data_IF_837321415557
#
_entry.id   IF_837321415557
#
_cell.length_a   1.000
_cell.length_b   1.000
_cell.length_c   1.000
_cell.angle_alpha   90.00
_cell.angle_beta   90.00
_cell.angle_gamma   90.00
#
_symmetry.space_group_name_H-M   'P 1'
#
loop_
_entity.id
_entity.type
_entity.pdbx_description
1 polymer ?
#
# COMPACT_ATOMS: atom_id res chain seq x y z
N UNK A 1 -5.79 -2.10 14.19
CA UNK A 1 -4.46 -1.23 14.44
C UNK A 1 -3.40 -2.20 13.62
N UNK A 2 -2.85 -1.03 13.19
CA UNK A 2 -1.55 -1.17 13.39
C UNK A 2 -0.58 -0.06 13.75
N UNK A 3 0.44 -0.91 14.53
CA UNK A 3 1.60 -0.28 15.44
C UNK A 3 3.14 -0.20 14.95
N UNK A 4 3.81 0.61 14.82
CA UNK A 4 5.08 1.22 14.68
C UNK A 4 5.79 1.27 15.71
N UNK A 5 7.15 0.51 15.84
CA UNK A 5 7.78 0.59 17.55
C UNK A 5 9.31 0.90 16.37
N UNK A 6 10.20 1.55 17.20
CA UNK A 6 11.63 2.09 17.21
C UNK A 6 12.05 2.12 15.73
N UNK A 7 10.74 2.07 14.70
CA UNK A 7 11.37 2.04 13.49
C UNK A 7 12.41 3.18 12.94
N UNK A 8 13.44 2.08 12.03
CA UNK A 8 14.35 3.31 11.23
C UNK A 8 14.45 3.13 10.04
N UNK A 9 15.29 3.71 8.98
CA UNK A 9 15.60 3.64 7.54
C UNK A 9 16.62 4.77 7.37
N UNK A 10 17.42 3.63 6.82
CA UNK A 10 18.55 4.68 5.91
C UNK A 10 18.28 4.55 4.23
N UNK A 11 18.55 5.64 3.94
CA UNK A 11 19.14 5.21 2.13
C UNK A 11 20.32 6.12 1.81
N UNK A 12 21.13 5.37 1.60
CA UNK A 12 22.78 5.64 0.69
C UNK A 12 22.55 7.04 0.43
N UNK A 13 23.92 7.41 1.17
CA UNK A 13 23.73 8.84 0.91
C UNK A 13 23.00 10.31 1.75
N UNK A 14 22.19 9.71 2.36
CA UNK A 14 20.66 10.13 3.46
C UNK A 14 21.26 10.17 4.47
N UNK A 15 20.56 10.67 5.79
CA UNK A 15 20.61 10.56 7.00
C UNK A 15 19.62 9.88 7.47
N UNK A 16 19.82 8.95 8.24
CA UNK A 16 18.55 7.97 8.35
C UNK A 16 17.50 8.93 9.22
N UNK A 17 16.31 7.94 9.11
CA UNK A 17 14.97 8.84 9.13
C UNK A 17 14.14 7.52 10.85
N UNK A 18 14.07 7.97 11.32
CA UNK A 18 13.93 7.41 12.70
C UNK A 18 12.61 7.90 13.23
N UNK A 19 11.36 6.94 13.46
CA UNK A 19 9.62 6.98 13.39
C UNK A 19 10.02 6.98 15.13
N UNK A 20 9.12 7.89 15.77
CA UNK A 20 8.16 7.67 16.90
C UNK A 20 7.51 6.20 17.34
N UNK A 21 7.07 6.24 18.38
CA UNK A 21 6.40 4.92 18.05
C UNK A 21 4.77 5.96 18.15
N UNK A 22 4.17 4.80 16.99
CA UNK A 22 3.11 5.48 16.64
C UNK A 22 1.96 4.28 16.52
N UNK A 23 0.42 4.59 16.85
CA UNK A 23 -0.27 3.37 17.25
C UNK A 23 -1.45 3.85 15.89
N UNK A 24 -1.55 3.42 15.27
CA UNK A 24 -3.12 3.51 14.81
C UNK A 24 -4.09 2.97 14.65
N UNK A 25 -5.66 3.27 15.61
CA UNK A 25 -6.45 2.33 16.03
C UNK A 25 -7.37 1.90 15.15
N UNK A 26 -7.79 0.72 14.99
CA UNK A 26 -8.79 0.20 14.41
C UNK A 26 -10.47 1.00 14.29
N UNK A 27 -10.91 1.42 13.14
CA UNK A 27 -11.99 2.46 12.45
C UNK A 27 -11.59 3.68 12.75
N UNK A 28 -10.18 4.40 13.12
CA UNK A 28 -10.22 5.69 12.61
C UNK A 28 -8.89 5.68 11.45
N UNK A 29 -9.24 6.99 10.83
CA UNK A 29 -8.80 8.03 9.45
C UNK A 29 -7.89 9.12 10.60
N UNK A 30 -6.57 8.43 9.73
CA UNK A 30 -5.54 9.31 10.36
C UNK A 30 -4.65 10.27 8.79
N UNK A 31 -4.21 11.30 9.32
CA UNK A 31 -3.19 12.24 8.39
C UNK A 31 -1.57 12.39 9.04
N UNK A 32 -0.77 11.93 8.01
CA UNK A 32 0.40 12.60 7.99
C UNK A 32 0.92 13.91 7.73
N UNK A 33 1.14 14.98 8.43
CA UNK A 33 1.46 16.10 8.36
C UNK A 33 3.04 16.06 8.15
N UNK A 34 3.50 17.07 7.53
CA UNK A 34 5.26 17.52 7.60
C UNK A 34 5.94 18.03 5.94
N UNK A 35 6.77 18.28 6.05
CA UNK A 35 7.70 18.66 5.06
C UNK A 35 7.62 17.82 3.91
N UNK A 36 7.85 18.41 2.77
CA UNK A 36 8.70 17.15 1.76
C UNK A 36 9.79 16.45 2.16
N UNK A 37 10.01 15.30 1.64
CA UNK A 37 11.19 14.54 1.93
C UNK A 37 11.06 14.08 3.82
N UNK A 38 10.25 14.64 4.42
CA UNK A 38 10.10 13.74 5.88
C UNK A 38 9.99 12.58 6.25
N UNK A 39 9.87 11.92 5.33
CA UNK A 39 9.73 10.30 5.49
C UNK A 39 8.30 9.96 5.51
N UNK A 40 6.93 10.79 4.97
CA UNK A 40 5.54 10.56 5.01
C UNK A 40 5.90 8.80 3.95
N UNK A 41 6.26 8.76 2.90
CA UNK A 41 5.47 8.12 2.31
C UNK A 41 6.47 6.82 2.37
N UNK A 42 8.08 7.14 3.06
CA UNK A 42 8.80 6.06 3.50
C UNK A 42 8.02 5.02 4.66
N UNK A 43 7.24 5.73 5.38
CA UNK A 43 6.82 4.81 6.40
C UNK A 43 5.61 4.74 6.01
N UNK A 44 4.84 4.90 4.74
CA UNK A 44 3.64 3.82 4.37
C UNK A 44 3.85 3.06 3.56
N UNK A 45 5.03 3.24 2.73
CA UNK A 45 5.58 2.34 2.03
C UNK A 45 6.40 0.81 2.97
N UNK A 46 6.66 1.23 4.11
CA UNK A 46 7.23 0.13 5.04
C UNK A 46 6.21 -0.81 5.98
N UNK A 47 4.88 0.53 6.43
CA UNK A 47 3.74 -0.26 6.58
C UNK A 47 3.04 -1.57 5.39
N UNK A 48 2.97 -0.82 4.14
CA UNK A 48 2.61 -1.64 3.14
C UNK A 48 3.18 -2.75 3.17
N UNK A 49 4.09 -2.75 3.33
CA UNK A 49 5.47 -3.92 3.04
C UNK A 49 6.26 -3.96 1.97
N UNK A 50 6.06 -3.20 1.38
CA UNK A 50 6.90 -2.88 -0.14
C UNK A 50 8.09 -1.96 0.37
N UNK A 51 8.52 -1.91 1.18
CA UNK A 51 9.68 -1.64 2.02
C UNK A 51 10.03 -2.22 3.49
N UNK A 52 11.10 -2.62 3.84
CA UNK A 52 11.94 -3.35 4.84
C UNK A 52 12.41 -1.99 5.31
N UNK A 53 12.03 -1.91 6.65
CA UNK A 53 12.84 -1.52 8.12
C UNK A 53 13.87 -1.98 8.09
N UNK A 54 15.07 -0.95 8.55
CA UNK A 54 16.35 -1.23 9.08
C UNK A 54 16.54 -2.21 10.44
N UNK A 55 14.99 -1.03 11.27
CA UNK A 55 15.47 -1.59 12.89
C UNK A 55 13.80 -1.09 13.37
N UNK A 56 13.62 -1.93 13.74
CA UNK A 56 12.32 -1.61 14.81
C UNK A 56 10.96 -2.96 14.20
N UNK A 57 9.54 -2.95 14.30
CA UNK A 57 8.87 -3.61 14.34
C UNK A 57 7.38 -2.85 13.69
N UNK A 58 6.55 -3.44 12.73
CA UNK A 58 5.46 -3.19 12.32
C UNK A 58 4.32 -4.48 12.36
N UNK A 59 3.42 -3.92 13.07
CA UNK A 59 2.47 -5.17 13.75
C UNK A 59 1.22 -4.50 13.22
N UNK A 60 0.09 -5.43 11.70
CA UNK A 60 -0.70 -5.15 12.23
C UNK A 60 -1.72 -5.94 12.13
N UNK A 61 -2.57 -5.99 12.76
CA UNK A 61 -3.79 -6.76 13.47
C UNK A 61 -3.28 -7.60 14.57
N UNK A 62 -2.12 -7.73 14.56
CA UNK A 62 -1.58 -8.67 16.19
C UNK A 62 -0.05 -9.59 15.17
N UNK A 63 -0.14 -9.34 13.76
CA UNK A 63 0.86 -9.59 12.82
C UNK A 63 2.22 -8.51 12.80
N UNK A 64 2.92 -9.45 12.96
CA UNK A 64 4.58 -8.73 13.01
C UNK A 64 4.86 -8.92 10.98
N UNK A 65 4.52 -7.79 10.53
CA UNK A 65 5.03 -7.85 9.15
C UNK A 65 6.71 -8.09 8.64
N UNK A 66 7.08 -7.19 9.75
CA UNK A 66 8.58 -6.76 9.60
C UNK A 66 9.65 -8.28 9.00
N UNK A 67 9.27 -8.81 9.83
CA UNK A 67 10.00 -10.32 9.94
C UNK A 67 9.05 -11.78 9.12
N UNK A 68 8.19 -10.63 7.83
CA UNK A 68 7.68 -12.16 7.15
C UNK A 68 8.88 -11.73 5.52
N UNK A 69 8.71 -13.30 5.22
CA UNK A 69 9.48 -12.81 3.66
C UNK A 69 8.80 -12.47 2.73
N UNK A 70 9.74 -11.60 1.39
CA UNK A 70 9.31 -10.90 0.37
C UNK A 70 7.97 -11.68 -0.04
N UNK A 71 7.41 -13.16 -0.65
CA UNK A 71 6.81 -13.73 -0.78
C UNK A 71 5.69 -13.53 0.43
N UNK A 72 5.51 -13.77 1.29
CA UNK A 72 4.60 -13.32 2.61
C UNK A 72 4.25 -11.77 2.87
N UNK A 73 4.77 -11.20 2.86
CA UNK A 73 4.62 -9.56 2.40
C UNK A 73 4.13 -9.35 1.24
N UNK A 74 3.87 -9.93 0.44
CA UNK A 74 3.31 -9.67 -0.96
C UNK A 74 1.98 -10.04 -0.66
N UNK A 75 1.83 -11.54 -0.14
CA UNK A 75 0.83 -12.17 -0.24
C UNK A 75 -0.32 -11.07 0.98
N UNK A 76 0.40 -10.55 2.02
CA UNK A 76 -0.12 -10.11 2.91
C UNK A 76 -0.78 -8.66 2.68
N UNK A 77 -0.12 -8.34 2.01
CA UNK A 77 -0.83 -6.90 1.41
C UNK A 77 -1.76 -7.06 0.25
N UNK A 78 -1.59 -8.34 -0.63
CA UNK A 78 -2.84 -8.55 -1.67
C UNK A 78 -3.96 -8.85 -0.62
N UNK A 79 -3.96 -9.48 0.57
CA UNK A 79 -5.09 -9.83 1.75
C UNK A 79 -5.68 -8.95 2.58
N UNK A 80 -4.92 -7.90 2.67
CA UNK A 80 -4.73 -7.37 3.92
C UNK A 80 -5.04 -5.55 3.59
N UNK A 81 -3.76 -5.17 2.91
CA UNK A 81 -3.70 -3.92 2.07
C UNK A 81 -4.15 -3.36 1.02
N UNK A 82 -4.97 -2.46 1.06
CA UNK A 82 -5.44 -1.01 0.27
C UNK A 82 -4.53 -0.10 0.23
N UNK A 83 -4.00 -0.24 -1.09
CA UNK A 83 -2.20 1.12 -1.14
C UNK A 83 -2.98 1.66 -2.40
N UNK A 84 -3.06 2.69 -2.40
CA UNK A 84 -3.03 3.62 -3.47
C UNK A 84 -1.82 4.36 -3.64
N UNK A 85 -1.13 4.01 -4.79
CA UNK A 85 0.14 5.25 -5.30
C UNK A 85 -0.26 6.93 -5.56
N UNK A 86 0.41 7.40 -5.48
CA UNK A 86 0.07 8.79 -5.70
C UNK A 86 0.11 9.71 -7.51
N UNK A 87 1.42 8.22 -7.87
CA UNK A 87 1.40 8.21 -9.40
C UNK A 87 0.27 6.94 -10.14
N UNK A 88 -0.43 6.13 -8.92
CA UNK A 88 -1.55 5.51 -9.73
C UNK A 88 -1.03 4.27 -10.17
N UNK A 89 0.37 3.69 -11.08
CA UNK A 89 0.67 2.52 -11.16
C UNK A 89 -0.04 1.97 -12.47
N UNK A 90 -0.50 2.58 -12.86
CA UNK A 90 -1.64 1.55 -13.84
C UNK A 90 -0.74 1.46 -15.25
N UNK A 91 -1.34 0.63 -15.70
CA UNK A 91 -0.71 0.30 -17.34
C UNK A 91 -1.51 0.93 -18.34
N UNK A 92 -1.12 2.14 -18.90
CA UNK A 92 -1.70 2.75 -20.21
C UNK A 92 -2.24 1.94 -21.28
N UNK A 93 -1.11 1.21 -21.34
CA UNK A 93 -1.90 0.16 -22.75
C UNK A 93 -2.64 -0.37 -22.81
N UNK A 94 -3.42 -0.74 -21.15
CA UNK A 94 -4.73 -1.27 -20.75
C UNK A 94 -5.98 -0.84 -20.66
N UNK A 95 -6.95 -1.73 -20.86
CA UNK A 95 -8.41 -0.75 -20.06
C UNK A 95 -8.72 -1.19 -18.36
N UNK A 96 -8.82 -0.35 -18.47
CA UNK A 96 -9.30 -0.33 -17.00
C UNK A 96 -9.48 -1.63 -16.44
N UNK A 97 -10.41 -2.28 -16.92
CA UNK A 97 -10.82 -3.45 -16.84
C UNK A 97 -9.57 -4.71 -16.73
N UNK A 98 -8.54 -4.26 -18.09
CA UNK A 98 -7.53 -5.08 -17.70
C UNK A 98 -6.57 -4.95 -16.44
N UNK A 99 -6.41 -3.87 -16.05
CA UNK A 99 -5.76 -3.15 -15.13
C UNK A 99 -6.34 -3.65 -13.84
N UNK A 100 -7.05 -4.01 -13.44
CA UNK A 100 -8.12 -4.71 -12.94
C UNK A 100 -7.76 -6.54 -12.70
N UNK A 101 -8.09 -6.80 -13.75
CA UNK A 101 -8.15 -8.29 -13.99
C UNK A 101 -6.74 -8.71 -13.91
N UNK A 102 -5.40 -7.58 -14.07
CA UNK A 102 -4.05 -8.36 -13.35
C UNK A 102 -4.35 -9.36 -12.33
N UNK A 103 -5.07 -8.60 -11.27
CA UNK A 103 -5.71 -8.90 -9.44
C UNK A 103 -5.66 -11.28 -9.87
N UNK A 104 -5.68 -11.29 -10.83
CA UNK A 104 -6.31 -12.59 -11.16
C UNK A 104 -5.09 -14.18 -10.92
N UNK A 105 -3.95 -12.99 -11.44
CA UNK A 105 -3.06 -13.37 -11.40
C UNK A 105 -2.27 -14.14 -9.86
N UNK A 106 -2.85 -13.19 -8.91
CA UNK A 106 -2.71 -13.19 -7.49
C UNK A 106 -3.84 -14.14 -6.92
N UNK A 107 -5.24 -14.61 -7.84
CA UNK A 107 -5.90 -15.35 -7.45
C UNK A 107 -7.29 -14.73 -6.53
N UNK A 108 -6.79 -13.52 -6.79
CA UNK A 108 -8.10 -12.45 -6.21
C UNK A 108 -9.21 -12.36 -6.93
N UNK A 109 -10.74 -12.63 -6.33
CA UNK A 109 -11.78 -12.72 -6.98
C UNK A 109 -12.04 -10.97 -7.36
N UNK A 110 -12.41 -10.67 -8.95
CA UNK A 110 -12.81 -9.58 -9.41
C UNK A 110 -14.34 -9.78 -9.90
N UNK A 111 -15.01 -10.30 -9.45
CA UNK A 111 -16.40 -10.71 -10.18
C UNK A 111 -17.29 -9.64 -9.67
N UNK A 112 -16.61 -8.92 -8.65
CA UNK A 112 -17.60 -7.02 -8.07
C UNK A 112 -16.90 -6.40 -9.19
N UNK A 113 -16.00 -6.17 -10.13
CA UNK A 113 -15.28 -5.32 -10.38
C UNK A 113 -16.66 -4.22 -10.92
N UNK A 114 -17.73 -4.66 -12.12
CA UNK A 114 -18.50 -4.10 -12.98
C UNK A 114 -19.44 -3.24 -11.50
N UNK A 115 -19.65 -4.05 -10.32
CA UNK A 115 -20.30 -3.25 -9.59
C UNK A 115 -19.89 -1.92 -8.49
N UNK A 116 -18.23 -2.26 -8.32
CA UNK A 116 -17.43 -1.59 -7.65
C UNK A 116 -17.52 -0.19 -8.75
N UNK A 117 -16.85 -0.50 -10.30
CA UNK A 117 -16.83 0.67 -11.43
C UNK A 117 -17.91 1.39 -11.59
N UNK A 118 -18.86 0.67 -11.43
CA UNK A 118 -20.52 1.34 -11.23
C UNK A 118 -20.95 2.46 -9.67
N UNK A 119 -20.21 1.97 -9.25
CA UNK A 119 -20.24 2.97 -7.73
C UNK A 119 -19.38 4.31 -7.94
N UNK A 120 -18.24 3.82 -8.42
CA UNK A 120 -17.32 5.24 -8.99
C UNK A 120 -18.30 5.96 -10.00
N UNK A 121 -18.87 5.47 -10.64
CA UNK A 121 -19.46 6.49 -11.41
C UNK A 121 -18.46 6.11 -12.91
N UNK A 122 -17.76 5.21 -12.67
CA UNK A 122 -16.97 5.40 -14.15
C UNK A 122 -17.09 3.71 -14.88
N UNK A 123 -18.24 2.83 -14.64
CA UNK A 123 -18.31 1.73 -15.25
C UNK A 123 -18.63 1.72 -16.96
N UNK A 124 -18.92 2.87 -17.56
CA UNK A 124 -19.01 2.78 -19.01
C UNK A 124 -17.26 3.37 -19.39
N UNK A 125 -16.69 3.47 -18.83
CA UNK A 125 -15.01 3.27 -19.01
C UNK A 125 -14.28 2.07 -18.81
N UNK A 126 -14.79 1.12 -18.50
CA UNK A 126 -14.26 0.18 -18.14
C UNK A 126 -13.49 -0.59 -19.32
N UNK A 127 -13.51 -0.08 -20.79
CA UNK A 127 -12.85 -0.74 -21.86
C UNK A 127 -12.09 0.39 -22.66
N UNK A 128 -11.87 1.51 -21.98
CA UNK A 128 -11.35 2.43 -22.54
C UNK A 128 -9.84 2.17 -21.82
N UNK A 129 -8.52 2.16 -22.55
CA UNK A 129 -7.45 2.98 -21.82
C UNK A 129 -6.96 3.32 -20.74
N UNK A 130 -6.49 3.14 -19.97
CA UNK A 130 -6.25 4.29 -18.89
C UNK A 130 -4.89 5.35 -19.85
N UNK A 131 -5.33 6.95 -20.06
CA UNK A 131 -4.55 7.53 -20.61
C UNK A 131 -4.12 8.20 -19.32
N UNK A 132 -2.64 9.06 -19.13
CA UNK A 132 -2.59 9.84 -18.34
C UNK A 132 -2.79 11.43 -19.26
#
# INVERSE_FOLDING_TARGET
MIKVKNVSKHFANETAIDYSDITFEKGKSYMLLGASGCGKSTLLNMIAGILSPESGTIEISGEDVTKKSQKEKDKFRIQKIGYIFQDFKLIPEMTVLDNIAILRLEKVDISDADKVLDALGILEKKNKKVKH
#
